data_IF_597288567464
#
_entry.id   IF_597288567464
#
_cell.length_a   1.000
_cell.length_b   1.000
_cell.length_c   1.000
_cell.angle_alpha   90.00
_cell.angle_beta   90.00
_cell.angle_gamma   90.00
#
_symmetry.space_group_name_H-M   'P 1'
#
loop_
_entity.id
_entity.type
_entity.pdbx_description
1 polymer ?
#
# COMPACT_ATOMS: atom_id res chain seq x y z
N UNK A 1 -7.08 -30.41 -33.66
CA UNK A 1 -8.22 -29.79 -33.35
C UNK A 1 -8.58 -28.15 -34.49
N UNK A 2 -9.30 -28.10 -35.55
CA UNK A 2 -9.80 -27.22 -36.56
C UNK A 2 -10.04 -25.31 -35.59
N UNK A 3 -9.75 -24.98 -36.04
CA UNK A 3 -9.47 -23.40 -35.65
C UNK A 3 -11.24 -22.88 -35.65
N UNK A 4 -11.66 -23.94 -36.24
CA UNK A 4 -13.48 -23.67 -36.02
C UNK A 4 -13.80 -22.09 -36.26
N UNK A 5 -14.86 -21.54 -35.13
CA UNK A 5 -14.83 -20.42 -35.63
C UNK A 5 -14.30 -19.75 -35.73
N UNK A 6 -12.87 -19.92 -35.26
CA UNK A 6 -11.63 -19.22 -35.61
C UNK A 6 -10.36 -18.92 -36.47
N UNK A 7 -11.18 -19.88 -37.35
CA UNK A 7 -10.85 -19.88 -38.99
C UNK A 7 -10.41 -18.70 -39.42
N UNK A 8 -10.96 -17.32 -39.40
CA UNK A 8 -11.25 -16.16 -40.36
C UNK A 8 -9.61 -15.23 -39.48
N UNK A 9 -9.14 -15.97 -38.68
CA UNK A 9 -8.04 -15.22 -37.69
C UNK A 9 -6.71 -15.89 -38.73
N UNK A 10 -7.07 -17.13 -38.87
CA UNK A 10 -5.72 -17.68 -39.83
C UNK A 10 -5.74 -16.46 -41.68
N UNK A 11 -6.15 -16.29 -42.02
CA UNK A 11 -6.77 -15.53 -43.23
C UNK A 11 -6.05 -14.00 -42.75
N UNK A 12 -6.12 -13.02 -41.72
CA UNK A 12 -5.71 -12.02 -41.18
C UNK A 12 -3.92 -12.48 -40.65
N UNK A 13 -3.55 -13.55 -40.75
CA UNK A 13 -2.35 -13.80 -39.50
C UNK A 13 -1.63 -14.62 -41.14
N UNK A 14 -1.64 -14.85 -42.29
CA UNK A 14 -0.79 -14.98 -43.49
C UNK A 14 0.18 -13.34 -43.94
N UNK A 15 1.34 -13.29 -43.87
CA UNK A 15 1.78 -12.21 -44.19
C UNK A 15 1.41 -12.08 -45.81
N UNK A 16 1.29 -10.78 -46.01
CA UNK A 16 1.18 -10.10 -47.46
C UNK A 16 2.80 -10.14 -48.19
N UNK A 17 3.13 -11.44 -49.16
CA UNK A 17 4.18 -11.78 -49.47
C UNK A 17 5.05 -10.51 -50.08
N UNK A 18 5.98 -10.09 -49.33
CA UNK A 18 6.96 -9.42 -49.47
C UNK A 18 7.12 -7.86 -48.91
N UNK A 19 6.39 -8.34 -47.23
CA UNK A 19 6.69 -6.55 -46.85
C UNK A 19 8.22 -7.25 -45.79
N UNK A 20 9.09 -6.26 -45.28
CA UNK A 20 9.85 -6.18 -44.48
C UNK A 20 9.46 -6.42 -43.43
N UNK A 21 9.90 -7.87 -42.40
CA UNK A 21 9.18 -8.05 -41.10
C UNK A 21 10.19 -6.76 -39.76
N UNK A 22 9.61 -5.47 -40.19
CA UNK A 22 10.12 -4.18 -39.62
C UNK A 22 8.89 -4.30 -38.41
N UNK A 23 9.41 -3.72 -37.31
CA UNK A 23 8.45 -2.80 -36.00
C UNK A 23 7.45 -2.38 -36.17
N UNK A 24 7.58 -1.49 -37.68
CA UNK A 24 6.24 -1.02 -38.21
C UNK A 24 5.15 -1.74 -38.39
N UNK A 25 5.41 -2.54 -39.55
CA UNK A 25 4.91 -3.83 -39.96
C UNK A 25 3.67 -4.43 -39.04
N UNK A 26 4.88 -4.85 -37.93
CA UNK A 26 4.30 -6.11 -36.49
C UNK A 26 2.91 -5.04 -35.87
N UNK A 27 3.27 -3.22 -35.90
CA UNK A 27 1.91 -3.03 -35.26
C UNK A 27 0.92 -2.40 -35.68
N UNK A 28 1.17 -2.40 -37.26
CA UNK A 28 0.09 -2.05 -38.03
C UNK A 28 -0.79 -3.56 -38.16
N UNK A 29 -0.17 -4.82 -38.46
CA UNK A 29 -0.61 -6.23 -38.07
C UNK A 29 -1.52 -6.70 -37.02
N UNK A 30 -1.04 -5.93 -35.48
CA UNK A 30 -1.20 -6.25 -34.75
C UNK A 30 -2.52 -5.44 -34.13
N UNK A 31 -2.95 -3.81 -34.78
CA UNK A 31 -3.57 -3.06 -35.18
C UNK A 31 -5.12 -3.56 -35.85
N UNK A 32 -4.79 -3.84 -37.05
CA UNK A 32 -5.61 -4.80 -37.87
C UNK A 32 -6.54 -6.01 -37.46
N UNK A 33 -5.63 -6.71 -36.65
CA UNK A 33 -6.68 -8.16 -36.12
C UNK A 33 -6.65 -7.62 -35.28
N UNK A 34 -6.31 -6.60 -33.89
CA UNK A 34 -7.12 -6.20 -33.15
C UNK A 34 -8.60 -5.25 -33.50
N UNK A 35 -8.45 -4.81 -33.93
CA UNK A 35 -9.82 -4.45 -34.82
C UNK A 35 -10.36 -4.70 -35.19
N UNK A 36 -10.04 -6.43 -36.12
CA UNK A 36 -11.18 -7.13 -36.56
C UNK A 36 -11.31 -8.49 -35.60
N UNK A 37 -11.09 -8.40 -34.54
CA UNK A 37 -11.59 -9.39 -33.11
C UNK A 37 -12.06 -8.33 -32.09
N UNK A 38 -12.19 -7.29 -32.87
CA UNK A 38 -13.25 -6.21 -31.54
C UNK A 38 -14.12 -5.81 -33.01
N UNK A 39 -14.49 -6.36 -34.28
CA UNK A 39 -15.60 -6.25 -35.15
C UNK A 39 -16.55 -7.01 -34.56
N UNK A 40 -17.83 -7.40 -35.21
CA UNK A 40 -19.01 -7.95 -34.85
C UNK A 40 -18.86 -9.29 -34.89
N UNK A 41 -18.28 -9.88 -36.40
CA UNK A 41 -18.14 -11.24 -36.67
C UNK A 41 -17.51 -12.03 -36.04
N UNK A 42 -15.97 -11.35 -36.22
CA UNK A 42 -14.82 -12.57 -34.83
C UNK A 42 -15.32 -12.40 -33.34
N UNK A 43 -16.03 -11.07 -33.07
CA UNK A 43 -16.61 -10.79 -31.54
C UNK A 43 -17.58 -12.38 -31.18
N UNK A 44 -18.13 -12.10 -32.28
CA UNK A 44 -19.12 -13.41 -32.30
C UNK A 44 -18.37 -15.22 -32.91
N UNK A 45 -17.43 -14.94 -33.14
CA UNK A 45 -16.53 -16.25 -33.69
C UNK A 45 -15.78 -16.73 -32.21
N UNK A 46 -15.21 -15.70 -31.65
CA UNK A 46 -14.52 -15.95 -30.31
C UNK A 46 -15.80 -16.30 -29.33
N UNK A 47 -16.78 -15.38 -28.81
CA UNK A 47 -18.04 -16.12 -28.17
C UNK A 47 -18.14 -17.33 -28.62
N UNK A 48 -18.36 -18.24 -29.32
CA UNK A 48 -18.55 -19.30 -30.32
C UNK A 48 -17.55 -20.28 -29.93
N UNK A 49 -16.10 -19.92 -29.86
CA UNK A 49 -14.90 -20.39 -29.50
C UNK A 49 -15.08 -21.92 -28.09
N UNK A 50 -15.20 -22.92 -28.78
CA UNK A 50 -14.18 -23.17 -27.33
C UNK A 50 -13.56 -22.85 -26.59
N UNK A 51 -12.86 -23.28 -25.24
CA UNK A 51 -11.27 -23.06 -24.77
C UNK A 51 -10.12 -23.88 -24.96
N UNK A 52 -10.62 -24.76 -25.54
CA UNK A 52 -9.64 -25.50 -26.68
C UNK A 52 -8.84 -25.13 -28.36
N UNK A 53 -10.25 -24.60 -28.95
CA UNK A 53 -9.80 -23.50 -30.00
C UNK A 53 -9.35 -22.53 -29.89
N UNK A 54 -9.78 -21.39 -28.60
CA UNK A 54 -9.07 -20.49 -28.38
C UNK A 54 -7.35 -21.00 -28.16
N UNK A 55 -7.17 -21.78 -27.16
CA UNK A 55 -6.07 -22.90 -26.50
C UNK A 55 -5.00 -22.94 -27.99
N UNK A 56 -5.91 -23.62 -29.17
CA UNK A 56 -4.62 -23.77 -30.39
C UNK A 56 -4.43 -22.49 -30.76
N UNK A 57 -5.34 -21.63 -31.04
CA UNK A 57 -5.21 -20.37 -31.62
C UNK A 57 -3.66 -19.58 -30.87
N UNK A 58 -4.10 -19.60 -29.53
CA UNK A 58 -2.87 -18.75 -28.50
C UNK A 58 -1.62 -19.82 -28.39
N UNK A 59 -1.79 -21.08 -29.61
CA UNK A 59 -0.47 -21.64 -29.30
C UNK A 59 0.34 -21.62 -30.58
N UNK A 60 -0.41 -21.00 -31.52
CA UNK A 60 0.28 -20.45 -33.25
C UNK A 60 1.40 -19.23 -33.07
N UNK A 61 2.75 -19.85 -33.81
CA UNK A 61 4.08 -18.99 -33.60
C UNK A 61 4.15 -17.97 -34.03
N UNK A 62 3.03 -17.68 -35.08
CA UNK A 62 2.74 -15.78 -35.11
C UNK A 62 1.96 -15.12 -34.03
N UNK A 63 0.97 -15.68 -33.15
CA UNK A 63 0.35 -15.09 -32.18
C UNK A 63 0.78 -15.25 -30.82
N UNK A 64 2.19 -14.60 -31.42
CA UNK A 64 2.84 -14.37 -29.72
C UNK A 64 3.17 -12.48 -29.15
N UNK A 65 3.12 -12.85 -27.98
CA UNK A 65 3.00 -11.38 -27.03
C UNK A 65 4.37 -10.44 -28.10
N UNK A 66 5.15 -11.16 -28.57
CA UNK A 66 6.21 -10.36 -29.02
C UNK A 66 5.86 -9.21 -30.02
N UNK A 67 4.88 -10.17 -30.98
CA UNK A 67 5.15 -9.12 -32.32
C UNK A 67 3.10 -8.95 -32.30
N UNK A 68 2.58 -9.31 -31.74
CA UNK A 68 1.09 -9.10 -31.65
C UNK A 68 0.53 -9.31 -30.26
N UNK A 69 1.12 -8.05 -29.24
CA UNK A 69 0.04 -7.90 -28.10
C UNK A 69 -0.62 -7.84 -27.99
N UNK A 70 -1.71 -7.02 -28.78
CA UNK A 70 -2.97 -6.62 -28.01
C UNK A 70 -4.10 -7.57 -28.84
N UNK A 71 -3.32 -8.35 -30.03
CA UNK A 71 -4.65 -9.26 -30.00
C UNK A 71 -4.44 -10.42 -29.23
N UNK A 72 -3.37 -11.28 -28.88
CA UNK A 72 -3.09 -11.78 -27.59
C UNK A 72 -3.78 -11.52 -26.59
N UNK A 73 -3.56 -10.09 -26.00
CA UNK A 73 -4.44 -9.48 -24.86
C UNK A 73 -5.96 -9.73 -25.23
N UNK A 74 -6.44 -9.31 -26.08
CA UNK A 74 -7.93 -9.35 -26.33
C UNK A 74 -8.14 -11.39 -26.41
N UNK A 75 -7.85 -11.67 -27.25
CA UNK A 75 -7.68 -13.54 -27.32
C UNK A 75 -7.78 -13.95 -25.44
N UNK A 76 -7.05 -13.38 -25.21
CA UNK A 76 -6.57 -14.14 -23.13
C UNK A 76 -8.06 -13.22 -22.86
N UNK A 77 -8.67 -12.06 -23.17
CA UNK A 77 -9.54 -11.90 -22.16
C UNK A 77 -10.85 -12.26 -22.77
N UNK A 78 -11.43 -13.04 -23.56
CA UNK A 78 -12.14 -13.79 -24.31
C UNK A 78 -11.71 -14.73 -23.49
N UNK A 79 -11.22 -15.89 -23.25
CA UNK A 79 -10.34 -17.16 -22.63
C UNK A 79 -10.99 -16.49 -21.21
N UNK A 80 -10.70 -15.93 -20.73
CA UNK A 80 -10.42 -15.17 -18.80
C UNK A 80 -12.30 -15.16 -19.22
N UNK A 81 -12.94 -14.69 -19.77
CA UNK A 81 -14.32 -14.46 -19.36
C UNK A 81 -15.30 -16.06 -19.99
N UNK A 82 -14.45 -16.96 -20.06
CA UNK A 82 -15.07 -18.19 -20.65
C UNK A 82 -14.85 -19.20 -19.06
N UNK A 83 -13.95 -18.98 -19.08
CA UNK A 83 -12.88 -20.11 -17.72
C UNK A 83 -13.76 -19.17 -16.58
N UNK A 84 -14.40 -18.01 -16.14
CA UNK A 84 -14.67 -17.70 -15.07
C UNK A 84 -16.85 -17.75 -15.19
N UNK A 85 -17.14 -18.18 -16.55
CA UNK A 85 -18.24 -18.89 -16.21
C UNK A 85 -18.27 -20.27 -16.18
N UNK A 86 -17.00 -21.07 -16.32
CA UNK A 86 -16.72 -22.55 -16.44
C UNK A 86 -16.62 -23.24 -15.03
N UNK A 87 -17.40 -24.00 -14.82
CA UNK A 87 -17.53 -24.60 -13.22
C UNK A 87 -15.71 -25.16 -12.70
N UNK A 88 -15.26 -24.54 -12.05
CA UNK A 88 -13.59 -24.97 -11.54
C UNK A 88 -13.65 -26.67 -11.19
N UNK A 89 -14.64 -27.08 -10.90
CA UNK A 89 -14.33 -28.77 -10.34
C UNK A 89 -14.10 -29.39 -11.18
N UNK A 90 -14.90 -29.77 -12.35
CA UNK A 90 -14.71 -30.48 -13.69
C UNK A 90 -13.55 -30.35 -14.92
N UNK A 91 -12.25 -29.25 -14.41
CA UNK A 91 -11.17 -28.73 -15.29
C UNK A 91 -9.99 -29.20 -15.04
N UNK A 92 -9.07 -29.95 -15.88
CA UNK A 92 -8.05 -30.39 -15.60
C UNK A 92 -7.51 -29.25 -15.13
N UNK A 93 -6.52 -29.73 -13.96
CA UNK A 93 -4.94 -29.00 -13.36
C UNK A 93 -3.94 -28.61 -14.50
N UNK A 94 -4.01 -29.21 -15.81
CA UNK A 94 -3.00 -29.34 -16.79
C UNK A 94 -3.81 -27.80 -17.18
N UNK A 95 -5.24 -27.57 -17.55
CA UNK A 95 -5.62 -26.78 -18.03
C UNK A 95 -5.47 -25.28 -17.76
N UNK A 96 -5.55 -25.31 -16.51
CA UNK A 96 -5.53 -24.32 -15.45
C UNK A 96 -4.05 -23.70 -15.59
N UNK A 97 -2.91 -24.83 -15.21
CA UNK A 97 -1.79 -24.57 -15.71
C UNK A 97 -1.39 -23.80 -17.06
N UNK A 98 -1.76 -24.26 -17.89
CA UNK A 98 -1.74 -23.94 -19.47
C UNK A 98 -2.48 -22.44 -19.16
N UNK A 99 -3.20 -22.23 -18.95
CA UNK A 99 -4.25 -20.75 -18.83
C UNK A 99 -3.21 -19.69 -18.02
N UNK A 100 -2.43 -20.35 -16.47
CA UNK A 100 -1.86 -19.52 -15.83
C UNK A 100 -0.30 -19.23 -16.67
N UNK A 101 0.34 -19.97 -17.11
CA UNK A 101 1.53 -19.92 -18.35
C UNK A 101 1.23 -18.53 -19.02
N UNK A 102 -0.28 -19.04 -19.87
CA UNK A 102 -0.12 -17.85 -20.93
C UNK A 102 -0.45 -16.39 -20.62
N UNK A 103 -1.06 -16.10 -19.36
CA UNK A 103 -1.01 -15.50 -18.24
C UNK A 103 0.11 -14.49 -18.16
N UNK A 104 1.07 -15.52 -17.40
CA UNK A 104 2.04 -15.20 -16.84
C UNK A 104 3.53 -14.39 -18.14
N UNK A 105 3.37 -15.38 -19.58
CA UNK A 105 3.88 -14.59 -20.77
C UNK A 105 3.30 -13.34 -21.25
N UNK A 106 2.20 -13.26 -20.99
CA UNK A 106 1.89 -11.55 -21.57
C UNK A 106 1.83 -10.98 -20.75
N UNK A 107 2.32 -10.51 -19.39
CA UNK A 107 2.40 -10.30 -17.92
C UNK A 107 4.13 -10.01 -18.32
N UNK A 108 5.18 -10.38 -18.27
CA UNK A 108 6.14 -10.49 -18.36
C UNK A 108 6.36 -9.46 -19.85
N UNK A 109 6.09 -9.68 -20.70
CA UNK A 109 6.32 -9.55 -22.21
C UNK A 109 5.63 -8.34 -22.92
N UNK A 110 4.19 -7.89 -22.33
CA UNK A 110 3.50 -7.30 -22.98
C UNK A 110 3.64 -5.41 -22.92
N UNK A 111 3.71 -4.54 -23.90
CA UNK A 111 4.69 -3.31 -24.14
C UNK A 111 3.62 -2.75 -23.23
N UNK A 112 4.31 -1.45 -22.10
CA UNK A 112 3.80 -0.93 -21.01
C UNK A 112 3.09 0.22 -21.80
N UNK A 113 3.11 0.60 -22.78
CA UNK A 113 2.30 1.71 -23.83
C UNK A 113 1.17 1.65 -24.01
N UNK A 114 0.88 -0.45 -24.43
CA UNK A 114 -0.35 -0.80 -24.51
C UNK A 114 -1.21 -1.18 -23.35
N UNK A 115 -0.06 -1.76 -22.38
CA UNK A 115 -0.92 -1.89 -20.95
C UNK A 115 -1.45 -0.66 -20.30
N UNK A 116 -1.05 0.51 -20.15
CA UNK A 116 -1.62 1.87 -20.00
C UNK A 116 -2.78 2.06 -21.08
N UNK A 117 -2.98 1.66 -22.17
CA UNK A 117 -4.09 1.90 -22.78
C UNK A 117 -5.16 1.42 -22.46
N UNK A 118 -4.69 -0.24 -22.30
CA UNK A 118 -5.78 -1.21 -22.16
C UNK A 118 -5.44 -1.82 -20.42
N UNK A 119 -5.09 -0.86 -19.37
CA UNK A 119 -5.11 -1.39 -17.83
C UNK A 119 -6.16 -1.95 -17.54
N UNK A 120 -7.79 -1.80 -17.85
CA UNK A 120 -8.64 -2.62 -17.07
C UNK A 120 -8.82 -3.59 -17.51
N UNK A 121 -8.40 -4.15 -18.94
CA UNK A 121 -8.03 -5.87 -19.67
C UNK A 121 -7.21 -6.03 -18.74
N UNK A 122 -5.97 -5.68 -18.57
CA UNK A 122 -4.97 -6.25 -17.85
C UNK A 122 -5.11 -6.09 -16.14
N UNK A 123 -5.98 -5.65 -15.47
CA UNK A 123 -6.16 -5.80 -14.25
C UNK A 123 -7.66 -6.89 -14.11
N UNK A 124 -8.19 -7.25 -14.77
CA UNK A 124 -9.29 -8.35 -15.17
C UNK A 124 -8.42 -9.42 -14.75
N UNK A 125 -7.53 -9.97 -15.67
CA UNK A 125 -6.83 -10.90 -16.16
C UNK A 125 -5.68 -11.00 -15.00
N UNK A 126 -5.21 -10.04 -14.73
CA UNK A 126 -4.64 -10.14 -13.39
C UNK A 126 -4.74 -10.61 -12.02
N UNK A 127 -6.14 -10.62 -11.96
CA UNK A 127 -7.47 -10.76 -11.01
C UNK A 127 -7.57 -12.20 -11.17
N UNK A 128 -7.70 -12.54 -12.29
CA UNK A 128 -7.90 -14.55 -12.50
C UNK A 128 -6.49 -15.25 -12.10
N UNK A 129 -5.43 -14.28 -12.95
CA UNK A 129 -4.14 -15.06 -12.58
C UNK A 129 -3.81 -15.06 -11.22
N UNK A 130 -4.18 -14.31 -10.20
CA UNK A 130 -3.97 -14.76 -8.93
C UNK A 130 -5.06 -15.23 -8.20
N UNK A 131 -6.28 -15.62 -8.79
CA UNK A 131 -7.21 -16.41 -8.23
C UNK A 131 -6.33 -18.04 -8.55
N UNK A 132 -6.42 -18.40 -9.86
CA UNK A 132 -6.15 -19.51 -10.48
C UNK A 132 -4.31 -19.81 -9.87
N UNK A 133 -3.90 -18.68 -9.66
CA UNK A 133 -2.08 -19.13 -8.72
C UNK A 133 -2.07 -19.62 -7.24
N UNK A 134 -3.61 -19.37 -6.63
CA UNK A 134 -3.40 -19.85 -5.12
C UNK A 134 -4.30 -20.91 -5.46
N UNK A 135 -5.07 -21.64 -6.38
CA UNK A 135 -5.95 -22.41 -6.64
C UNK A 135 -4.87 -23.86 -6.81
N UNK A 136 -4.27 -23.31 -7.80
CA UNK A 136 -3.37 -24.13 -8.18
C UNK A 136 -2.05 -24.56 -7.41
N UNK A 137 -1.85 -23.54 -6.24
CA UNK A 137 -0.99 -23.60 -5.11
C UNK A 137 0.54 -23.41 -5.89
N UNK A 138 0.43 -22.56 -7.07
CA UNK A 138 1.56 -22.25 -7.84
C UNK A 138 2.03 -20.68 -7.97
N UNK A 139 1.76 -20.31 -5.99
CA UNK A 139 1.60 -18.39 -6.26
C UNK A 139 3.10 -18.08 -6.00
N UNK A 140 4.20 -19.20 -5.53
CA UNK A 140 5.61 -18.57 -5.87
C UNK A 140 6.43 -18.23 -7.73
N UNK A 141 5.54 -18.71 -8.52
CA UNK A 141 6.24 -18.92 -10.07
C UNK A 141 5.42 -17.83 -10.32
N UNK A 142 4.28 -17.56 -9.74
CA UNK A 142 3.58 -15.90 -10.30
C UNK A 142 4.00 -14.52 -10.19
N UNK A 143 5.02 -14.84 -9.20
CA UNK A 143 5.51 -13.71 -8.61
C UNK A 143 6.53 -12.76 -9.51
N UNK A 144 7.45 -13.41 -9.94
CA UNK A 144 8.18 -12.50 -11.19
C UNK A 144 7.79 -12.17 -12.41
N UNK A 145 6.79 -12.70 -12.86
CA UNK A 145 5.89 -12.20 -14.33
C UNK A 145 5.38 -10.71 -13.74
N UNK A 146 4.47 -10.60 -12.43
CA UNK A 146 3.65 -9.93 -12.49
C UNK A 146 4.94 -8.62 -11.29
N UNK A 147 5.54 -8.76 -10.75
CA UNK A 147 6.64 -8.00 -10.56
C UNK A 147 7.61 -7.29 -11.67
N UNK A 148 8.01 -7.91 -12.32
CA UNK A 148 8.76 -7.80 -13.84
C UNK A 148 7.20 -6.37 -14.27
N UNK A 149 6.50 -6.76 -14.57
CA UNK A 149 5.67 -6.38 -15.41
C UNK A 149 5.48 -4.55 -14.35
N UNK A 150 4.98 -5.05 -13.00
CA UNK A 150 4.66 -3.42 -12.32
C UNK A 150 6.32 -2.31 -12.62
N UNK A 151 7.53 -3.14 -12.46
CA UNK A 151 8.34 -2.11 -12.41
C UNK A 151 9.12 -2.12 -13.49
N UNK A 152 9.15 -2.34 -14.54
CA UNK A 152 8.71 -2.12 -16.23
C UNK A 152 7.60 -0.46 -15.94
N UNK A 153 6.46 -0.77 -15.59
CA UNK A 153 5.39 0.05 -15.36
C UNK A 153 5.81 1.29 -15.02
N UNK A 154 6.45 1.41 -13.82
CA UNK A 154 6.97 2.23 -12.64
C UNK A 154 8.36 3.06 -13.58
N UNK A 155 8.90 2.42 -14.16
CA UNK A 155 10.08 2.79 -14.82
C UNK A 155 9.91 3.51 -15.87
N UNK A 156 8.91 3.63 -16.78
CA UNK A 156 8.69 3.96 -18.08
C UNK A 156 7.29 5.13 -17.52
N UNK A 157 7.97 5.92 -16.03
CA UNK A 157 7.17 6.81 -15.68
C UNK A 157 5.59 7.05 -15.11
N UNK A 158 4.75 5.90 -15.03
CA UNK A 158 4.07 5.72 -14.41
C UNK A 158 3.87 5.22 -13.03
N UNK A 159 4.27 6.06 -12.19
CA UNK A 159 3.94 5.91 -10.70
C UNK A 159 2.92 5.61 -10.32
N UNK A 160 1.73 5.16 -10.43
CA UNK A 160 0.32 5.10 -10.28
C UNK A 160 0.13 3.71 -9.73
N UNK A 161 -0.83 4.17 -8.84
CA UNK A 161 -1.14 2.92 -7.99
C UNK A 161 -2.55 2.37 -8.98
N UNK A 162 -2.39 1.16 -9.34
CA UNK A 162 -3.19 0.22 -10.03
C UNK A 162 -3.91 -1.01 -9.33
N UNK A 163 -4.64 -1.81 -9.80
CA UNK A 163 -5.27 -2.87 -8.92
C UNK A 163 -4.34 -3.92 -8.93
N UNK A 164 -3.49 -4.35 -9.58
CA UNK A 164 -2.21 -5.51 -9.47
C UNK A 164 -1.54 -5.27 -8.45
N UNK A 165 -1.34 -3.95 -8.08
CA UNK A 165 -0.39 -3.38 -7.01
C UNK A 165 -0.84 -4.64 -5.52
N UNK A 166 -2.14 -4.66 -5.35
CA UNK A 166 -2.86 -5.21 -4.17
C UNK A 166 -3.01 -6.73 -4.70
N UNK A 167 -3.25 -7.13 -5.95
CA UNK A 167 -2.95 -8.62 -6.26
C UNK A 167 -1.67 -9.28 -6.03
N UNK A 168 -0.69 -7.91 -6.55
CA UNK A 168 0.77 -8.76 -6.34
C UNK A 168 1.57 -9.02 -4.73
N UNK A 169 0.70 -7.92 -3.94
CA UNK A 169 1.27 -7.91 -3.16
C UNK A 169 0.09 -9.14 -1.83
N UNK A 170 -0.87 -9.89 -2.10
CA UNK A 170 -1.59 -10.85 -2.03
C UNK A 170 -0.89 -12.02 -2.35
N UNK A 171 -0.25 -12.18 -3.41
CA UNK A 171 0.45 -13.45 -3.81
C UNK A 171 1.67 -13.56 -3.10
N UNK A 172 2.44 -12.16 -3.07
CA UNK A 172 3.43 -12.30 -2.02
C UNK A 172 3.38 -13.24 -0.72
N UNK A 173 2.20 -12.28 0.05
CA UNK A 173 1.80 -12.86 0.90
C UNK A 173 1.77 -14.75 1.70
N UNK A 174 0.85 -14.72 0.25
CA UNK A 174 0.43 -16.19 -0.13
C UNK A 174 1.84 -17.39 -0.02
N UNK A 175 2.51 -16.83 -1.10
CA UNK A 175 3.76 -17.29 -1.76
C UNK A 175 4.55 -16.73 0.19
N UNK A 176 4.64 -16.36 0.81
CA UNK A 176 5.43 -15.43 1.96
C UNK A 176 6.72 -15.28 1.45
N UNK A 177 7.05 -14.48 0.15
CA UNK A 177 8.18 -13.95 -0.14
C UNK A 177 7.88 -12.16 -0.37
N UNK A 178 8.56 -11.77 1.04
CA UNK A 178 8.73 -10.40 2.05
C UNK A 178 9.64 -9.91 0.41
N UNK A 179 10.91 -10.43 0.38
CA UNK A 179 11.91 -9.96 -0.62
C UNK A 179 11.24 -9.21 -1.89
N UNK A 180 10.36 -10.07 -2.21
CA UNK A 180 10.48 -9.57 -4.08
C UNK A 180 9.05 -8.32 -3.75
N UNK A 181 8.15 -8.22 -2.67
CA UNK A 181 7.06 -7.65 -2.64
C UNK A 181 8.04 -6.03 -1.82
N UNK A 182 9.43 -5.90 -1.30
CA UNK A 182 9.89 -5.00 -1.03
C UNK A 182 10.18 -4.05 -2.14
N UNK A 183 10.73 -4.61 -3.32
CA UNK A 183 11.33 -3.94 -4.58
C UNK A 183 10.04 -2.85 -4.90
N UNK A 184 8.72 -3.98 -4.76
CA UNK A 184 7.53 -2.87 -5.38
C UNK A 184 6.93 -1.80 -4.14
N UNK A 185 7.27 -2.23 -3.01
CA UNK A 185 6.82 -1.38 -1.91
C UNK A 185 7.49 -0.15 -1.46
N UNK A 186 8.36 -0.30 -1.82
CA UNK A 186 9.30 0.80 -1.18
C UNK A 186 9.46 1.84 -2.60
N UNK A 187 8.52 1.50 -3.88
CA UNK A 187 8.80 2.90 -4.84
C UNK A 187 7.52 3.35 -4.74
N UNK A 188 7.78 4.78 -4.75
CA UNK A 188 7.11 5.69 -4.54
C UNK A 188 5.61 5.92 -5.31
N UNK A 189 4.27 5.60 -4.68
CA UNK A 189 3.21 5.51 -5.92
C UNK A 189 2.64 7.51 -5.24
N UNK A 190 2.68 8.34 -6.56
CA UNK A 190 1.97 9.28 -5.87
C UNK A 190 0.40 9.48 -6.25
N UNK A 191 0.29 8.87 -7.65
CA UNK A 191 -1.15 9.11 -7.84
C UNK A 191 -2.19 7.78 -7.80
N UNK A 192 -3.18 7.93 -7.99
CA UNK A 192 -4.07 6.52 -8.09
C UNK A 192 -4.39 6.86 -9.60
N UNK A 193 -4.64 5.28 -10.40
CA UNK A 193 -4.69 5.59 -12.15
C UNK A 193 -6.32 6.21 -12.52
N UNK A 194 -5.88 7.38 -13.42
CA UNK A 194 -6.91 8.32 -13.44
C UNK A 194 -8.44 7.67 -14.24
N UNK A 195 -8.15 6.33 -15.09
CA UNK A 195 -9.00 5.88 -15.93
C UNK A 195 -10.35 5.64 -14.95
N UNK A 196 -11.50 5.99 -15.49
CA UNK A 196 -12.73 5.60 -14.39
C UNK A 196 -12.97 4.11 -14.56
N UNK A 197 -13.08 4.01 -13.13
CA UNK A 197 -13.66 2.64 -12.60
C UNK A 197 -12.89 1.30 -12.70
N UNK A 198 -11.41 1.88 -12.83
CA UNK A 198 -10.11 0.80 -13.23
C UNK A 198 -10.12 0.60 -11.72
N UNK A 199 -9.43 1.50 -10.52
CA UNK A 199 -9.31 0.99 -8.94
C UNK A 199 -10.53 1.69 -8.32
N UNK A 200 -11.47 -0.09 -7.65
CA UNK A 200 -11.65 -0.26 -6.71
C UNK A 200 -11.60 0.75 -5.64
N UNK A 201 -12.39 1.01 -4.56
CA UNK A 201 -12.12 0.71 -3.11
C UNK A 201 -11.17 -0.43 -1.91
N UNK A 202 -11.88 -1.70 -3.09
CA UNK A 202 -11.10 -2.86 -2.44
C UNK A 202 -10.05 -3.10 -3.09
N UNK A 203 -9.89 -2.92 -3.97
CA UNK A 203 -8.21 -2.87 -4.62
C UNK A 203 -7.22 -1.46 -3.59
N UNK A 204 -7.52 -0.11 -3.45
CA UNK A 204 -6.92 0.45 -2.60
C UNK A 204 -6.52 0.21 -1.23
N UNK A 205 -8.23 -0.40 -0.32
CA UNK A 205 -7.85 -1.07 0.58
C UNK A 205 -7.46 -2.29 0.97
N UNK A 206 -7.11 -3.10 -0.11
CA UNK A 206 -6.33 -4.30 -0.49
C UNK A 206 -4.56 -3.80 -0.57
N UNK A 207 -4.63 -2.66 -1.51
CA UNK A 207 -3.08 -2.55 -1.21
C UNK A 207 -2.89 -2.10 0.08
N UNK A 208 -3.26 -1.22 1.06
CA UNK A 208 -2.78 -0.59 2.06
C UNK A 208 -2.72 -1.51 3.56
N UNK A 209 -3.73 -2.94 2.87
CA UNK A 209 -3.71 -3.51 3.96
C UNK A 209 -2.85 -4.58 4.10
N UNK A 210 -2.53 -4.87 2.74
CA UNK A 210 -1.40 -6.56 2.01
C UNK A 210 -0.18 -5.39 2.65
N UNK A 211 0.04 -4.47 1.88
CA UNK A 211 1.33 -3.70 2.02
C UNK A 211 1.91 -3.40 3.38
N UNK A 212 1.10 -3.13 4.33
CA UNK A 212 0.67 -3.30 5.76
C UNK A 212 1.30 -4.63 6.44
N UNK A 213 0.78 -5.67 6.05
CA UNK A 213 1.26 -7.19 6.56
C UNK A 213 2.66 -7.08 6.18
N UNK A 214 3.01 -6.88 4.56
CA UNK A 214 4.47 -7.43 3.89
C UNK A 214 5.39 -6.25 5.32
N UNK A 215 5.30 -5.21 5.33
CA UNK A 215 6.23 -4.26 6.13
C UNK A 215 6.24 -5.23 7.77
N UNK A 216 4.98 -5.24 8.09
CA UNK A 216 4.99 -6.12 9.12
C UNK A 216 6.21 -7.81 9.77
N UNK A 217 5.59 -8.15 8.13
CA UNK A 217 6.45 -9.51 8.19
C UNK A 217 7.82 -9.22 7.91
N UNK A 218 8.77 -7.54 7.73
CA UNK A 218 10.13 -7.65 7.46
C UNK A 218 10.62 -6.70 8.75
N UNK A 219 9.14 -6.48 9.64
CA UNK A 219 9.52 -5.91 11.13
C UNK A 219 9.94 -3.94 10.59
N UNK A 220 9.39 -3.77 9.84
CA UNK A 220 9.49 -2.09 9.23
C UNK A 220 8.00 -1.33 9.89
N UNK A 221 8.11 -1.27 11.49
CA UNK A 221 7.03 -1.56 12.34
C UNK A 221 6.48 0.55 11.69
N UNK A 222 7.25 1.24 11.35
CA UNK A 222 6.80 2.69 11.23
C UNK A 222 6.21 2.30 9.99
N UNK A 223 6.64 1.88 8.46
CA UNK A 223 5.99 1.90 7.43
C UNK A 223 4.84 1.09 7.38
N UNK A 224 4.64 0.29 8.24
CA UNK A 224 3.45 -0.77 8.54
C UNK A 224 2.25 0.18 8.94
N UNK A 225 2.98 1.21 10.20
CA UNK A 225 2.02 2.05 10.56
C UNK A 225 1.19 2.86 9.71
N UNK A 226 2.22 3.73 8.95
CA UNK A 226 1.37 4.40 7.65
C UNK A 226 0.84 3.60 6.61
N UNK A 227 1.47 2.28 6.26
CA UNK A 227 0.12 1.88 5.51
C UNK A 227 -1.41 1.50 6.30
N UNK A 228 -1.15 0.90 7.70
CA UNK A 228 -2.99 0.88 8.13
C UNK A 228 -3.18 2.35 8.06
N UNK A 229 -2.63 2.83 8.48
CA UNK A 229 -3.42 4.80 8.67
C UNK A 229 -3.77 4.64 7.18
N UNK A 230 -3.25 4.57 5.88
CA UNK A 230 -3.70 5.06 5.04
C UNK A 230 -4.99 3.74 4.85
N UNK A 231 -5.20 2.62 4.86
CA UNK A 231 -6.49 2.10 4.98
C UNK A 231 -7.61 2.60 5.88
N UNK A 232 -7.23 3.48 7.37
CA UNK A 232 -8.18 3.76 7.89
C UNK A 232 -8.54 5.09 7.88
N UNK A 233 -7.94 5.73 7.14
CA UNK A 233 -7.81 7.63 6.91
C UNK A 233 -9.17 7.54 5.11
N UNK A 234 -8.68 5.85 4.72
CA UNK A 234 -9.86 6.13 3.40
C UNK A 234 -10.99 6.80 3.11
N UNK A 235 -11.24 7.32 2.35
CA UNK A 235 -12.76 7.67 2.32
C UNK A 235 -13.74 6.71 2.43
N UNK A 236 -15.14 6.42 3.53
CA UNK A 236 -15.85 5.64 3.60
C UNK A 236 -17.03 5.73 3.87
N UNK A 237 -18.34 5.31 3.27
CA UNK A 237 -19.79 5.57 3.62
C UNK A 237 -19.92 4.53 4.66
N UNK A 238 -19.32 3.44 4.62
CA UNK A 238 -19.50 1.79 5.43
C UNK A 238 -18.27 1.65 5.24
N UNK A 239 -18.56 0.58 6.90
CA UNK A 239 -16.96 -0.24 7.37
C UNK A 239 -16.98 -1.01 6.77
N UNK A 240 -15.48 -1.20 6.34
CA UNK A 240 -15.06 -2.50 5.56
C UNK A 240 -14.57 -3.51 6.70
N UNK A 241 -14.43 -4.69 6.06
CA UNK A 241 -13.69 -5.60 6.84
C UNK A 241 -11.79 -5.60 7.27
N UNK A 242 -11.53 -4.89 5.71
CA UNK A 242 -9.93 -4.18 5.60
C UNK A 242 -9.53 -3.64 6.78
N UNK A 243 -10.86 -2.35 6.65
CA UNK A 243 -10.38 -1.10 8.10
C UNK A 243 -10.54 -1.87 9.00
N UNK A 244 -11.39 -2.70 9.50
CA UNK A 244 -11.58 -3.50 10.71
C UNK A 244 -10.42 -4.31 11.23
N UNK A 245 -9.72 -4.90 10.35
CA UNK A 245 -8.46 -5.58 10.49
C UNK A 245 -7.62 -4.83 10.55
N UNK A 246 -7.18 -3.93 9.66
CA UNK A 246 -6.55 -2.96 9.73
C UNK A 246 -6.07 -2.53 11.15
N UNK A 247 -7.05 -1.90 11.30
CA UNK A 247 -7.14 -0.56 13.10
C UNK A 247 -6.49 -2.00 14.04
N UNK A 248 -6.92 -3.23 13.89
CA UNK A 248 -6.55 -4.04 14.76
C UNK A 248 -5.14 -3.99 14.93
N UNK A 249 -4.72 -3.79 13.86
CA UNK A 249 -2.86 -4.15 13.75
C UNK A 249 -2.41 -3.14 13.53
N UNK A 250 -2.45 -1.69 13.31
CA UNK A 250 -2.45 -0.50 13.61
C UNK A 250 -2.02 -0.20 15.19
N UNK A 251 -3.10 -1.21 16.39
CA UNK A 251 -3.23 -0.65 17.80
C UNK A 251 -2.39 -1.43 18.16
N UNK A 252 -1.96 -2.31 17.81
CA UNK A 252 -1.00 -3.61 18.49
C UNK A 252 0.46 -3.41 17.77
N UNK A 253 0.63 -2.88 16.67
CA UNK A 253 1.74 -2.08 16.09
C UNK A 253 2.15 -0.81 16.76
N UNK A 254 1.36 -0.07 17.17
CA UNK A 254 1.61 1.31 18.08
C UNK A 254 1.96 0.95 18.88
N UNK A 255 1.55 -0.07 20.25
CA UNK A 255 1.79 -0.59 21.24
C UNK A 255 2.97 -0.92 21.61
N UNK A 256 3.24 -1.56 20.41
CA UNK A 256 4.98 -2.25 20.05
C UNK A 256 5.96 -1.01 19.98
N UNK A 257 5.63 -0.17 18.93
CA UNK A 257 6.17 0.88 18.61
C UNK A 257 6.93 2.43 19.17
N UNK A 258 5.53 2.53 19.92
CA UNK A 258 5.44 3.83 20.84
C UNK A 258 5.33 3.45 21.79
N UNK A 259 4.35 2.83 22.42
CA UNK A 259 3.43 2.34 23.85
C UNK A 259 2.40 2.97 24.33
N UNK A 260 2.13 3.65 23.19
CA UNK A 260 1.34 5.21 23.49
C UNK A 260 -0.37 4.37 22.97
N UNK A 261 -1.18 4.86 22.94
CA UNK A 261 -2.57 4.74 22.68
C UNK A 261 -2.63 4.92 21.04
N UNK A 262 -3.48 4.91 20.14
CA UNK A 262 -3.73 4.96 19.01
C UNK A 262 -4.14 6.16 18.97
N UNK A 263 -3.65 7.45 18.14
CA UNK A 263 -4.26 8.67 18.17
C UNK A 263 -4.90 8.41 16.02
N UNK A 264 -6.33 8.59 15.86
CA UNK A 264 -6.23 8.83 14.70
C UNK A 264 -6.36 10.14 14.33
N UNK A 265 -5.77 10.41 13.06
CA UNK A 265 -5.87 11.52 12.15
C UNK A 265 -7.16 12.35 11.79
N UNK A 266 -7.02 13.75 12.44
CA UNK A 266 -8.43 14.07 12.58
C UNK A 266 -9.58 14.09 11.31
N UNK A 267 -8.70 13.77 10.13
CA UNK A 267 -9.43 13.75 8.51
C UNK A 267 -10.20 12.07 8.67
N UNK A 268 -9.96 10.94 9.53
CA UNK A 268 -9.98 10.01 9.30
C UNK A 268 -11.89 9.88 9.64
N UNK A 269 -12.30 9.13 8.34
CA UNK A 269 -14.01 9.19 8.31
C UNK A 269 -14.74 8.76 9.24
N UNK A 270 -15.69 9.57 9.86
CA UNK A 270 -16.38 9.72 10.86
C UNK A 270 -16.87 8.16 11.09
N UNK A 271 -17.42 7.49 10.13
CA UNK A 271 -17.84 6.12 10.24
C UNK A 271 -16.73 5.22 10.79
N UNK A 272 -15.78 5.13 10.64
CA UNK A 272 -14.63 4.53 11.30
C UNK A 272 -14.34 5.06 12.41
N UNK A 273 -13.89 6.35 12.90
CA UNK A 273 -13.99 6.86 14.22
C UNK A 273 -15.27 6.40 15.02
N UNK A 274 -16.24 6.39 14.58
CA UNK A 274 -17.43 5.95 15.37
C UNK A 274 -17.38 4.61 15.65
N UNK A 275 -17.18 3.84 15.16
CA UNK A 275 -17.86 2.52 14.64
C UNK A 275 -16.99 1.05 14.78
N UNK A 276 -15.26 1.69 14.68
CA UNK A 276 -14.07 1.09 14.56
C UNK A 276 -14.10 -0.30 15.79
N UNK A 277 -14.27 0.76 16.66
CA UNK A 277 -13.69 0.03 17.85
C UNK A 277 -14.73 -0.82 18.39
N UNK A 278 -15.83 -0.20 18.37
CA UNK A 278 -16.75 -1.69 18.48
C UNK A 278 -16.83 -2.89 17.84
N UNK A 279 -15.61 -3.19 17.30
CA UNK A 279 -15.57 -4.65 16.55
C UNK A 279 -13.99 -5.27 17.12
N UNK A 280 -13.44 -3.98 17.63
CA UNK A 280 -12.32 -4.53 18.24
C UNK A 280 -12.32 -4.49 20.03
N UNK A 281 -12.93 -4.65 20.23
CA UNK A 281 -13.29 -4.22 21.59
C UNK A 281 -12.10 -4.96 22.90
N UNK A 282 -11.51 -6.16 22.57
CA UNK A 282 -10.50 -6.83 23.00
C UNK A 282 -9.18 -6.10 22.87
N UNK A 283 -9.29 -5.76 22.04
CA UNK A 283 -7.82 -5.36 21.48
C UNK A 283 -7.53 -3.49 22.26
N UNK A 284 -9.06 -2.99 22.16
CA UNK A 284 -9.02 -1.54 22.53
C UNK A 284 -8.94 -1.97 24.18
N UNK A 285 -9.31 -3.11 24.86
CA UNK A 285 -9.61 -3.49 26.15
C UNK A 285 -7.55 -3.50 26.60
N UNK A 286 -7.24 -4.22 25.76
CA UNK A 286 -5.73 -3.98 25.78
C UNK A 286 -4.84 -2.75 25.97
N UNK A 287 -5.29 -2.05 24.65
CA UNK A 287 -4.68 -1.06 24.96
C UNK A 287 -4.71 0.05 26.31
N UNK A 288 -5.84 -0.43 27.04
CA UNK A 288 -6.11 0.38 28.40
C UNK A 288 -5.37 -0.37 29.25
N UNK A 289 -5.43 -1.38 29.13
CA UNK A 289 -4.22 -2.11 30.22
C UNK A 289 -3.00 -1.83 29.78
N UNK A 290 -2.19 -1.37 28.63
CA UNK A 290 -1.19 -0.58 28.37
C UNK A 290 -0.90 0.27 29.16
N UNK A 291 -0.70 0.60 30.79
CA UNK A 291 -0.40 1.37 31.33
C UNK A 291 0.86 1.51 31.70
N UNK A 292 1.58 1.86 31.33
CA UNK A 292 3.46 1.53 32.06
C UNK A 292 3.35 1.27 33.54
N UNK A 293 2.54 2.86 33.91
CA UNK A 293 2.60 2.76 35.28
C UNK A 293 2.13 1.41 36.36
N UNK A 294 1.12 0.92 35.49
CA UNK A 294 0.31 0.06 36.08
C UNK A 294 1.34 -1.71 36.51
N UNK A 295 0.53 -2.03 36.61
CA UNK A 295 0.97 -3.99 37.04
C UNK A 295 0.94 -4.51 35.36
N UNK A 296 2.05 -5.51 35.56
CA UNK A 296 2.09 -6.06 34.03
C UNK A 296 1.08 -7.54 34.24
N UNK A 297 0.67 -7.61 34.97
CA UNK A 297 -0.29 -9.07 35.66
C UNK A 297 -1.40 -8.64 34.50
N UNK A 298 -2.13 -6.99 34.92
CA UNK A 298 -3.05 -6.86 33.99
C UNK A 298 -3.39 -7.02 32.25
N UNK A 299 -1.66 -6.36 32.32
CA UNK A 299 -1.52 -7.00 30.15
C UNK A 299 -1.69 -8.48 30.09
N UNK A 300 -1.57 -9.03 30.98
CA UNK A 300 -0.97 -10.51 30.69
C UNK A 300 -2.17 -11.35 30.74
N UNK A 301 -3.35 -10.75 32.17
CA UNK A 301 -4.53 -11.69 31.92
C UNK A 301 -5.33 -11.12 31.08
N UNK A 302 -5.56 -9.69 30.40
CA UNK A 302 -6.37 -9.73 29.11
C UNK A 302 -6.10 -9.98 27.90
N UNK A 303 -4.73 -10.43 27.79
CA UNK A 303 -3.36 -10.96 26.90
C UNK A 303 -4.14 -13.00 26.96
N UNK A 304 -4.43 -13.28 27.68
CA UNK A 304 -4.55 -14.65 27.98
C UNK A 304 -6.13 -14.87 27.76
N UNK A 305 -7.07 -13.98 28.87
CA UNK A 305 -8.74 -13.85 28.55
C UNK A 305 -9.24 -14.09 27.15
N UNK A 306 -8.67 -13.45 26.21
CA UNK A 306 -9.01 -13.35 24.67
C UNK A 306 -7.72 -14.09 23.91
N UNK A 307 -7.25 -14.93 24.21
CA UNK A 307 -6.56 -15.67 23.43
C UNK A 307 -7.15 -16.15 22.45
N UNK A 308 -8.38 -16.94 22.10
CA UNK A 308 -8.64 -17.56 21.34
C UNK A 308 -9.34 -16.80 20.13
N UNK A 309 -9.75 -14.94 20.51
CA UNK A 309 -10.26 -14.29 19.64
C UNK A 309 -8.93 -14.03 18.71
N UNK A 310 -7.63 -13.81 19.91
CA UNK A 310 -6.29 -13.23 18.38
C UNK A 310 -5.57 -14.42 18.05
N UNK A 311 -6.31 -15.40 18.07
CA UNK A 311 -5.56 -17.19 17.07
C UNK A 311 -6.81 -16.92 16.17
N UNK A 312 -8.20 -16.66 16.33
CA UNK A 312 -8.81 -16.54 14.96
C UNK A 312 -8.62 -15.72 14.23
N UNK A 313 -8.27 -14.29 14.73
CA UNK A 313 -7.76 -13.25 13.95
C UNK A 313 -6.18 -13.24 12.69
N UNK A 314 -6.03 -14.16 13.92
CA UNK A 314 -4.04 -14.15 13.29
C UNK A 314 -3.38 -13.60 14.58
N UNK A 315 -3.45 -13.10 14.93
CA UNK A 315 -3.09 -11.76 15.98
C UNK A 315 -2.18 -12.47 17.02
N UNK A 316 -2.20 -13.62 17.57
CA UNK A 316 -1.45 -14.21 18.48
C UNK A 316 0.21 -13.57 18.61
N UNK A 317 0.53 -13.82 17.58
CA UNK A 317 2.04 -13.19 17.80
C UNK A 317 2.33 -12.54 18.10
N UNK A 318 1.69 -11.19 17.37
CA UNK A 318 1.65 -9.50 17.35
C UNK A 318 1.60 -9.48 18.89
N UNK A 319 0.60 -9.86 19.85
CA UNK A 319 -0.26 -9.62 21.32
C UNK A 319 1.08 -10.12 22.08
N UNK A 320 1.83 -11.51 21.48
CA UNK A 320 3.32 -11.53 22.26
C UNK A 320 3.99 -10.82 22.38
N UNK A 321 4.28 -10.54 21.27
CA UNK A 321 4.78 -8.83 21.24
C UNK A 321 4.93 -7.58 21.69
N UNK A 322 3.44 -7.83 22.03
CA UNK A 322 2.71 -6.15 22.51
C UNK A 322 3.06 -6.31 24.46
N UNK A 323 2.82 -7.84 24.80
CA UNK A 323 3.54 -7.76 26.09
C UNK A 323 5.00 -8.03 26.09
N UNK A 324 5.46 -8.07 25.41
CA UNK A 324 7.28 -8.42 25.68
C UNK A 324 7.51 -6.81 25.05
N UNK A 325 6.99 -5.92 24.69
CA UNK A 325 7.30 -4.75 24.47
C UNK A 325 6.94 -3.97 25.69
N UNK A 326 6.01 -4.32 26.33
CA UNK A 326 5.56 -3.67 27.64
C UNK A 326 6.59 -3.91 29.11
N UNK A 327 7.27 -5.20 28.78
CA UNK A 327 8.34 -5.40 29.66
C UNK A 327 9.66 -4.57 29.54
N UNK A 328 10.17 -4.24 28.11
CA UNK A 328 10.98 -3.64 27.61
C UNK A 328 10.72 -2.02 28.29
N UNK A 329 9.78 -1.49 27.91
CA UNK A 329 9.39 -0.28 28.40
C UNK A 329 9.36 0.01 29.87
N UNK A 330 8.64 -0.97 30.64
CA UNK A 330 9.05 -0.50 32.21
C UNK A 330 10.68 -1.11 32.32
N UNK A 331 11.32 -1.27 31.68
CA UNK A 331 13.13 -1.34 31.68
C UNK A 331 13.50 -0.09 31.07
N UNK A 332 13.26 0.40 30.60
CA UNK A 332 13.29 1.55 29.63
C UNK A 332 12.92 3.09 30.83
N UNK A 333 11.46 2.54 31.17
CA UNK A 333 11.29 4.04 32.85
C UNK A 333 11.93 3.92 33.53
N UNK A 334 13.24 2.74 34.25
CA UNK A 334 14.16 2.90 34.71
C UNK A 334 15.26 3.86 34.88
N UNK A 335 15.39 4.16 33.71
CA UNK A 335 16.61 4.61 33.40
C UNK A 335 15.82 6.32 33.87
N UNK A 336 14.84 7.05 33.64
CA UNK A 336 14.25 7.94 34.27
C UNK A 336 14.60 8.34 35.90
N UNK A 337 14.21 7.09 36.39
CA UNK A 337 13.92 7.13 37.98
C UNK A 337 15.85 6.86 38.71
N UNK A 338 16.29 6.01 38.33
CA UNK A 338 17.71 5.48 38.86
C UNK A 338 19.19 5.90 37.89
N UNK A 339 19.96 6.33 38.58
CA UNK A 339 21.47 6.52 38.25
C UNK A 339 21.86 5.10 38.42
N UNK A 340 22.01 4.35 39.04
CA UNK A 340 22.37 3.22 39.19
C UNK A 340 21.91 2.46 40.21
N UNK A 341 21.14 1.01 39.77
CA UNK A 341 20.79 -0.47 39.80
C UNK A 341 21.29 -1.47 40.24
N UNK A 342 21.02 -2.00 41.51
CA UNK A 342 21.48 -3.63 41.32
C UNK A 342 20.88 -4.22 40.71
N UNK A 343 21.40 -5.22 39.89
CA UNK A 343 21.08 -6.12 38.66
C UNK A 343 20.09 -7.33 39.29
N UNK A 344 19.93 -7.39 40.38
CA UNK A 344 18.75 -8.31 41.24
C UNK A 344 17.64 -7.52 41.16
N UNK A 345 17.79 -6.05 41.31
CA UNK A 345 16.81 -6.05 41.92
C UNK A 345 15.84 -5.05 40.14
N UNK A 346 16.73 -5.56 39.52
CA UNK A 346 16.23 -4.81 37.88
C UNK A 346 14.59 -4.82 38.06
N UNK A 347 14.64 -6.79 37.98
CA UNK A 347 13.39 -7.21 37.50
C UNK A 347 12.21 -6.93 38.55
N UNK A 348 12.96 -6.34 39.77
CA UNK A 348 11.76 -6.00 40.55
C UNK A 348 11.28 -4.67 40.48
N UNK A 349 12.11 -4.11 40.45
CA UNK A 349 12.08 -2.39 40.45
C UNK A 349 11.25 -1.88 38.68
N UNK A 350 11.31 -2.94 37.98
CA UNK A 350 10.74 -3.08 36.52
C UNK A 350 8.88 -3.69 36.72
N UNK A 351 8.68 -3.76 38.00
CA UNK A 351 7.03 -4.84 38.47
C UNK A 351 7.46 -5.77 37.67
N UNK A 352 8.48 -6.74 37.53
CA UNK A 352 8.53 -8.11 37.77
C UNK A 352 8.84 -9.02 38.37
N UNK A 353 8.40 -10.39 38.29
CA UNK A 353 8.62 -11.33 39.08
C UNK A 353 10.32 -11.63 39.11
N UNK A 354 10.46 -12.00 40.38
CA UNK A 354 11.98 -12.56 40.70
C UNK A 354 12.44 -13.51 39.74
N UNK A 355 11.42 -14.48 39.30
CA UNK A 355 11.93 -15.63 38.08
C UNK A 355 12.30 -15.05 37.20
N UNK A 356 11.89 -14.02 36.73
CA UNK A 356 12.51 -13.51 35.31
C UNK A 356 13.85 -12.73 35.46
N UNK A 357 14.38 -12.34 36.41
CA UNK A 357 15.81 -11.40 36.84
C UNK A 357 16.55 -11.84 35.01
N UNK A 358 16.65 -13.45 35.13
CA UNK A 358 18.08 -13.33 34.10
C UNK A 358 17.43 -13.42 32.35
N UNK A 359 15.82 -13.35 32.43
CA UNK A 359 15.19 -12.60 31.32
C UNK A 359 15.13 -11.13 30.82
N UNK A 360 15.42 -10.68 32.33
CA UNK A 360 15.52 -8.92 32.32
C UNK A 360 17.11 -8.54 32.45
N UNK A 361 17.79 -9.42 32.50
CA UNK A 361 18.87 -9.20 31.79
C UNK A 361 19.58 -9.30 30.48
N UNK A 362 18.68 -10.18 29.96
CA UNK A 362 19.32 -10.44 28.49
C UNK A 362 18.58 -9.19 27.87
N UNK A 363 16.75 -8.89 27.97
CA UNK A 363 16.43 -8.07 27.33
C UNK A 363 17.12 -6.27 27.76
N UNK A 364 17.89 -6.04 28.73
CA UNK A 364 18.66 -5.10 28.87
C UNK A 364 19.61 -4.60 28.10
N UNK A 365 20.90 -6.04 27.79
CA UNK A 365 21.50 -5.97 27.03
C UNK A 365 21.37 -5.84 25.51
N UNK A 366 20.23 -6.73 24.85
CA UNK A 366 19.33 -6.35 23.59
C UNK A 366 19.02 -5.01 23.83
N UNK A 367 18.40 -4.13 24.45
CA UNK A 367 18.11 -2.59 24.76
C UNK A 367 19.35 -1.71 24.61
N UNK A 368 20.57 -2.56 24.84
CA UNK A 368 21.64 -1.32 25.14
C UNK A 368 22.16 -2.20 23.60
N UNK A 369 22.55 -2.91 23.34
CA UNK A 369 22.95 -3.12 21.79
C UNK A 369 22.00 -2.92 20.36
N UNK A 370 20.85 -2.24 21.37
CA UNK A 370 20.38 -1.40 19.68
C UNK A 370 20.19 -0.06 19.98
N UNK A 371 20.95 0.27 21.15
CA UNK A 371 21.15 1.64 21.06
C UNK A 371 20.00 2.26 21.60
N UNK A 372 18.87 1.59 22.34
CA UNK A 372 17.62 2.61 22.87
C UNK A 372 18.06 2.37 24.57
N UNK A 373 19.11 2.30 25.36
CA UNK A 373 19.55 2.44 26.34
C UNK A 373 20.77 2.94 26.87
N UNK A 374 21.22 3.84 27.17
CA UNK A 374 22.56 3.85 27.54
C UNK A 374 23.04 3.65 29.11
N UNK A 375 23.63 2.12 28.87
CA UNK A 375 23.66 1.62 30.05
C UNK A 375 25.07 0.63 30.56
N UNK A 376 25.84 1.43 31.54
CA UNK A 376 27.15 0.07 32.00
C UNK A 376 26.52 -0.65 32.75
N UNK A 377 27.27 -1.86 32.28
CA UNK A 377 26.85 -3.12 33.17
C UNK A 377 28.46 -3.47 34.19
N UNK A 378 28.47 -3.22 35.67
CA UNK A 378 29.60 -3.52 36.44
C UNK A 378 29.14 -4.83 37.16
N UNK A 379 29.69 -6.26 36.23
CA UNK A 379 29.83 -7.67 36.55
C UNK A 379 30.18 -7.90 38.02
N UNK A 380 31.52 -6.96 38.77
CA UNK A 380 31.81 -7.04 39.72
C UNK A 380 31.27 -6.78 40.95
N UNK A 381 30.81 -5.28 40.71
CA UNK A 381 29.73 -4.60 41.49
C UNK A 381 28.21 -5.29 41.59
N UNK A 382 27.82 -6.13 40.52
CA UNK A 382 26.62 -6.55 40.59
C UNK A 382 25.64 -5.20 40.01
N UNK A 383 25.78 -4.54 39.63
CA UNK A 383 25.52 -2.71 39.12
C UNK A 383 25.50 -2.82 37.77
N UNK A 384 24.42 -1.61 37.19
CA UNK A 384 23.61 -1.06 36.05
C UNK A 384 24.25 0.54 36.47
N UNK A 385 25.03 0.97 36.17
CA UNK A 385 24.68 2.60 35.82
C UNK A 385 24.15 2.97 34.60
N UNK A 386 23.01 4.11 34.85
CA UNK A 386 22.57 4.57 33.29
C UNK A 386 23.27 5.55 33.21
N UNK A 387 23.48 5.73 32.18
CA UNK A 387 24.31 6.78 31.28
C UNK A 387 23.22 7.94 30.75
N UNK A 388 23.15 9.17 31.26
CA UNK A 388 22.36 10.23 30.73
C UNK A 388 23.35 10.74 29.67
N UNK A 389 22.39 11.40 28.82
CA UNK A 389 23.52 12.29 27.45
C UNK A 389 24.49 13.40 28.07
N UNK A 390 24.41 13.79 29.22
CA UNK A 390 25.02 15.07 29.55
C UNK A 390 25.98 14.61 30.60
N UNK A 391 27.18 13.58 30.19
CA UNK A 391 27.96 13.06 31.19
C UNK A 391 29.30 12.53 30.79
N UNK A 392 29.65 12.33 29.41
CA UNK A 392 30.79 11.77 28.50
C UNK A 392 30.82 12.07 27.45
N UNK A 393 30.62 13.51 27.08
CA UNK A 393 30.95 13.83 25.45
C UNK A 393 32.36 13.97 25.08
N UNK A 394 33.20 13.27 25.00
CA UNK A 394 34.89 13.28 25.18
C UNK A 394 35.34 12.36 23.63
N UNK A 395 35.03 11.25 23.26
CA UNK A 395 35.73 10.51 22.31
C UNK A 395 34.91 10.07 21.81
N UNK A 396 33.91 10.04 21.15
CA UNK A 396 32.34 9.08 20.33
C UNK A 396 32.25 10.34 19.45
N UNK A 397 32.55 11.23 19.22
CA UNK A 397 32.84 12.41 18.35
C UNK A 397 32.68 12.69 17.00
N UNK A 398 33.89 12.16 16.63
CA UNK A 398 34.12 12.21 15.13
C UNK A 398 33.86 10.72 14.31
N UNK A 399 33.83 10.06 14.41
CA UNK A 399 32.98 8.47 13.67
C UNK A 399 31.56 8.65 14.02
N UNK A 400 30.53 9.28 14.72
CA UNK A 400 29.44 9.39 15.20
C UNK A 400 29.11 10.95 14.17
N UNK A 401 30.19 11.64 14.10
CA UNK A 401 29.79 12.75 13.07
C UNK A 401 29.39 12.69 11.25
N UNK A 402 30.70 11.48 10.84
CA UNK A 402 30.62 11.26 9.76
C UNK A 402 29.69 10.35 9.66
N UNK A 403 28.84 9.32 10.09
CA UNK A 403 27.39 8.88 10.07
C UNK A 403 26.41 10.11 10.06
N UNK A 404 26.28 10.42 11.08
CA UNK A 404 25.00 11.82 10.84
C UNK A 404 25.29 12.87 10.30
N UNK A 405 26.75 12.97 9.52
CA UNK A 405 26.74 14.05 8.28
C UNK A 405 25.94 12.88 7.07
N UNK A 406 26.24 11.52 7.21
CA UNK A 406 25.84 11.16 5.69
C UNK A 406 24.13 10.67 5.76
N UNK A 407 23.44 10.71 7.18
CA UNK A 407 22.03 10.41 7.54
C UNK A 407 21.74 11.85 7.34
N UNK A 408 22.43 12.97 7.72
CA UNK A 408 21.92 13.85 7.50
C UNK A 408 21.93 14.45 5.86
N UNK A 409 22.48 14.13 4.83
CA UNK A 409 22.47 14.02 3.33
C UNK A 409 21.49 13.08 2.43
N UNK A 410 21.61 11.83 3.53
CA UNK A 410 19.80 11.34 2.72
C UNK A 410 18.80 11.80 2.86
N UNK A 411 18.37 12.40 4.03
CA UNK A 411 17.45 13.17 4.38
C UNK A 411 17.02 14.19 3.52
N UNK A 412 17.98 15.06 3.50
CA UNK A 412 18.23 16.32 2.33
C UNK A 412 17.72 15.90 1.13
N UNK A 413 18.55 14.53 0.18
CA UNK A 413 18.18 13.92 -1.00
C UNK A 413 16.60 14.22 -1.03
N UNK A 414 16.16 13.22 0.06
CA UNK A 414 14.14 13.14 0.25
C UNK A 414 13.51 14.06 0.17
N UNK A 415 13.93 15.09 1.52
CA UNK A 415 13.80 16.45 0.90
C UNK A 415 13.70 17.13 -0.10
N UNK A 416 14.45 17.36 -1.06
CA UNK A 416 14.69 17.11 -2.64
C UNK A 416 13.48 16.98 -3.26
N UNK A 417 13.37 15.79 -3.55
CA UNK A 417 12.61 14.72 -3.97
C UNK A 417 10.82 15.76 -3.88
N UNK A 418 10.75 15.45 -2.42
CA UNK A 418 9.37 15.65 -1.95
C UNK A 418 8.59 17.06 -2.31
N UNK A 419 9.95 17.94 -2.49
CA UNK A 419 9.96 19.50 -2.71
C UNK A 419 9.81 19.38 -4.29
N UNK A 420 10.50 19.29 -5.27
CA UNK A 420 10.25 18.95 -6.49
C UNK A 420 8.42 18.27 -6.91
N UNK A 421 8.54 17.14 -6.35
CA UNK A 421 6.88 17.28 -6.57
C UNK A 421 5.79 17.59 -6.05
N UNK A 422 5.92 18.45 -4.76
CA UNK A 422 4.80 18.97 -4.34
C UNK A 422 5.34 21.04 -5.17
N UNK A 423 6.19 20.92 -6.20
CA UNK A 423 5.79 21.83 -6.82
C UNK A 423 5.51 21.83 -8.54
N UNK A 424 5.69 20.55 -8.38
CA UNK A 424 4.98 20.08 -9.66
C UNK A 424 3.33 19.98 -9.28
N UNK A 425 2.55 19.17 -8.50
CA UNK A 425 1.44 19.28 -8.06
C UNK A 425 1.12 20.60 -7.79
N UNK A 426 1.34 21.82 -6.96
CA UNK A 426 1.15 23.17 -6.81
C UNK A 426 1.19 23.81 -8.51
N UNK A 427 2.03 23.36 -9.56
CA UNK A 427 1.78 23.83 -10.47
C UNK A 427 0.45 23.18 -11.66
N UNK A 428 0.35 22.33 -11.42
CA UNK A 428 -0.79 21.11 -12.00
C UNK A 428 -1.94 21.87 -11.30
N UNK A 429 -2.28 22.19 -10.10
CA UNK A 429 -3.30 22.67 -9.17
C UNK A 429 -4.05 23.97 -9.48
N UNK A 430 -2.68 25.24 -9.53
CA UNK A 430 -3.02 26.20 -10.08
C UNK A 430 -3.03 26.46 -11.92
N UNK A 431 -2.56 25.75 -12.66
CA UNK A 431 -3.01 25.31 -14.25
C UNK A 431 -4.06 25.00 -14.38
N UNK A 432 -4.96 24.61 -13.40
CA UNK A 432 -5.93 23.65 -13.48
C UNK A 432 -7.25 24.57 -13.72
N UNK A 433 -8.33 24.25 -15.25
CA UNK A 433 -8.99 25.16 -15.35
C UNK A 433 -10.33 25.45 -14.08
N UNK A 434 -10.47 24.45 -12.68
CA UNK A 434 -11.62 24.60 -12.01
C UNK A 434 -10.91 25.49 -11.19
N UNK A 435 -9.48 25.80 -10.47
CA UNK A 435 -9.15 26.60 -9.98
C UNK A 435 -9.05 27.66 -10.51
N UNK A 436 -8.56 28.10 -11.36
CA UNK A 436 -8.28 29.22 -12.39
C UNK A 436 -10.21 29.69 -12.29
N UNK A 437 -11.01 28.61 -12.93
CA UNK A 437 -12.26 29.59 -13.03
C UNK A 437 -12.52 29.67 -11.12
N UNK A 438 -12.52 29.22 -10.35
CA UNK A 438 -12.93 29.45 -8.81
C UNK A 438 -12.12 31.01 -8.86
N UNK A 439 -10.75 31.13 -8.87
CA UNK A 439 -9.98 32.12 -8.67
C UNK A 439 -10.67 33.59 -9.57
N UNK A 440 -11.21 33.55 -10.76
CA UNK A 440 -11.61 34.46 -11.51
C UNK A 440 -13.42 35.06 -10.68
N UNK A 441 -13.70 33.82 -10.41
CA UNK A 441 -15.06 34.14 -9.59
C UNK A 441 -14.63 34.62 -8.09
N UNK A 442 -13.72 34.40 -7.45
CA UNK A 442 -13.90 35.03 -6.64
C UNK A 442 -12.86 36.80 -6.70
N UNK A 443 -12.09 36.86 -7.79
CA UNK A 443 -12.38 37.89 -8.06
C UNK A 443 -12.85 39.25 -8.56
N UNK A 444 -14.05 38.49 -8.92
CA UNK A 444 -15.53 39.11 -9.34
C UNK A 444 -16.32 39.42 -8.50
N UNK A 445 -16.30 38.43 -7.60
CA UNK A 445 -16.68 38.93 -5.90
C UNK A 445 -16.16 39.72 -5.33
N UNK A 446 -15.09 39.88 -5.29
CA UNK A 446 -14.26 40.81 -4.37
C UNK A 446 -14.44 42.35 -5.10
N UNK A 447 -14.24 42.47 -6.79
CA UNK A 447 -15.13 43.65 -7.00
C UNK A 447 -15.97 44.17 -6.94
N UNK A 448 -16.93 43.61 -7.34
CA UNK A 448 -18.32 43.53 -6.54
C UNK A 448 -18.91 44.14 -5.40
N UNK A 449 -17.80 43.66 -4.14
CA UNK A 449 -18.20 43.97 -2.81
C UNK A 449 -17.21 45.20 -2.75
N UNK A 450 -16.53 45.19 -3.39
CA UNK A 450 -16.09 46.97 -3.28
C UNK A 450 -16.43 48.04 -4.18
N UNK A 451 -16.98 47.92 -5.30
CA UNK A 451 -17.79 48.37 -6.06
C UNK A 451 -19.39 49.02 -5.54
N UNK A 452 -19.93 47.54 -4.60
CA UNK A 452 -20.79 48.11 -3.85
C UNK A 452 -20.52 48.94 -2.16
N UNK A 453 -19.04 48.79 -2.33
CA UNK A 453 -19.36 49.87 -0.52
C UNK A 453 -18.72 51.40 -1.14
N UNK A 454 -18.10 51.71 -2.33
CA UNK A 454 -18.32 52.70 -3.20
C UNK A 454 -19.18 53.33 -3.01
N UNK A 455 -20.32 52.84 -3.76
CA UNK A 455 -21.62 53.00 -3.88
C UNK A 455 -22.51 53.52 -2.60
N UNK A 456 -22.21 52.67 -1.32
CA UNK A 456 -22.71 52.76 -0.11
C UNK A 456 -22.24 53.78 0.55
N UNK A 457 -20.77 54.45 0.15
CA UNK A 457 -20.42 55.26 0.52
C UNK A 457 -20.57 56.36 -0.11
N UNK A 458 -20.89 56.63 -1.24
CA UNK A 458 -21.40 57.64 -1.87
C UNK A 458 -22.81 58.12 -1.74
N UNK A 459 -23.68 57.05 -1.53
CA UNK A 459 -24.94 57.20 -1.15
C UNK A 459 -25.13 57.98 0.51
N UNK A 460 -24.28 57.54 1.18
CA UNK A 460 -24.53 58.10 2.51
C UNK A 460 -23.77 59.86 2.81
N UNK A 461 -22.77 59.94 1.62
CA UNK A 461 -21.95 61.47 1.50
C UNK A 461 -23.43 61.97 0.60
N UNK A 462 -24.46 61.19 -0.27
CA UNK A 462 -25.54 62.05 -0.78
C UNK A 462 -26.53 62.54 -0.04
N UNK A 463 -26.81 61.57 0.73
CA UNK A 463 -28.01 61.70 1.87
C UNK A 463 -27.76 62.98 3.12
N UNK A 464 -26.13 63.12 3.33
CA UNK A 464 -25.31 64.18 4.08
C UNK A 464 -25.71 65.32 3.88
N UNK A 465 -25.58 65.57 2.18
CA UNK A 465 -25.51 66.36 1.76
C UNK A 465 -27.01 67.38 1.19
N UNK A 466 -28.15 66.30 1.49
CA UNK A 466 -29.52 66.28 1.55
C UNK A 466 -30.42 67.14 2.21
N UNK A 467 -30.14 66.96 3.62
CA UNK A 467 -30.22 67.31 4.58
C UNK A 467 -30.32 68.79 4.97
N UNK A 468 -29.76 69.54 4.36
CA UNK A 468 -29.10 71.12 4.86
C UNK A 468 -29.26 71.63 3.48
N UNK A 469 -30.36 72.44 2.73
CA UNK A 469 -31.11 73.71 2.20
C UNK A 469 -33.21 73.35 2.43
N UNK A 470 -33.37 74.00 3.95
CA UNK A 470 -34.69 74.63 3.59
C UNK A 470 -35.03 75.01 5.19
N UNK A 471 -33.82 76.61 5.04
CA UNK A 471 -34.71 77.77 6.35
C UNK A 471 -34.43 78.95 5.87
N UNK A 472 -34.56 79.53 5.33
CA UNK A 472 -34.67 80.83 4.86
C UNK A 472 -36.24 81.43 4.97
#
# INVERSE_FOLDING_TARGET
MEWGPLEPILSLLLPEEGVNDGIVDRKQTDTTLAHALSGEELTEAVRLASIDQLDTALSHEVLNVERLPLSVLLLLSAKATKWEHTNHQEESIHDQMKFLLQISQLLYQIPVALAAKEIKRVSVLANQYTKLAIDTQQSIKTIFPLQSFLRRFHQQGHAVLTPLHAHFFYLCLHAKCYFAAMEILDETLVEIQAQSHVVTSVDFLGYAYYGGLLYLGEKRYQDALDFFQLAITAPAVSLSAFVIEAYKKLLLVTLILHGEAVVMPKYTPFVVTRNVENHCTAYATLANAFVVEKDFAAVQEVATKNQELFIHDGNLGLVKQVVQAFKQRKLLQLTRTYATIELTKIATAAGMSNSDAVAAEKMLLTLISNGQMDAVIDKQKAMVRFVHENEDGGAYQDEVQGEASKRLQDEMKKLVVVASQLRVMDTELVTSAKFQSRLQKDKDRRSRIHMHNQQSDERLTVDAASGMDTLE
#
